data_IF_905852416625
#
_entry.id   IF_905852416625
#
_cell.length_a   1.000
_cell.length_b   1.000
_cell.length_c   1.000
_cell.angle_alpha   90.00
_cell.angle_beta   90.00
_cell.angle_gamma   90.00
#
_symmetry.space_group_name_H-M   'P 1'
#
loop_
_entity.id
_entity.type
_entity.pdbx_description
1 polymer ?
#
# COMPACT_ATOMS: atom_id res chain seq x y z
N UNK A 1 -0.70 -2.84 -18.41
CA UNK A 1 -1.09 -2.27 -19.85
C UNK A 1 -2.57 -1.97 -19.39
N UNK A 2 -2.89 -0.52 -19.42
CA UNK A 2 -4.20 0.00 -19.39
C UNK A 2 -4.82 -0.23 -20.66
N UNK A 3 -5.87 -0.80 -20.70
CA UNK A 3 -6.68 -0.92 -22.04
C UNK A 3 -7.23 0.30 -22.78
N UNK A 4 -6.59 0.67 -23.85
CA UNK A 4 -6.77 1.67 -24.63
C UNK A 4 -8.26 2.40 -25.01
N UNK A 5 -8.79 1.23 -24.67
CA UNK A 5 -10.67 1.82 -25.10
C UNK A 5 -11.58 1.58 -23.83
N UNK A 6 -10.61 2.60 -22.59
CA UNK A 6 -11.65 2.93 -21.56
C UNK A 6 -12.15 4.30 -21.69
N UNK A 7 -13.61 4.27 -21.51
CA UNK A 7 -14.40 5.28 -21.96
C UNK A 7 -15.65 5.48 -20.87
N UNK A 8 -16.24 6.21 -21.00
CA UNK A 8 -17.77 6.75 -19.83
C UNK A 8 -19.10 5.87 -20.57
N UNK A 9 -19.89 5.25 -20.58
CA UNK A 9 -20.97 5.03 -20.27
C UNK A 9 -21.77 5.84 -21.08
N UNK A 10 -22.54 5.89 -22.40
CA UNK A 10 -23.27 6.67 -23.06
C UNK A 10 -24.29 6.91 -21.81
N UNK A 11 -24.46 8.83 -21.69
CA UNK A 11 -26.01 9.04 -20.80
C UNK A 11 -25.32 9.33 -19.90
N UNK A 12 -24.14 8.55 -19.16
CA UNK A 12 -23.51 8.96 -17.44
C UNK A 12 -23.38 9.95 -17.52
N UNK A 13 -23.35 10.96 -16.60
CA UNK A 13 -22.53 12.36 -15.99
C UNK A 13 -21.91 11.78 -14.56
N UNK A 14 -20.87 13.05 -14.94
CA UNK A 14 -19.92 12.81 -13.44
C UNK A 14 -20.76 14.23 -12.13
N UNK A 15 -20.57 13.43 -11.26
CA UNK A 15 -21.37 13.98 -10.14
C UNK A 15 -20.35 14.68 -9.44
N UNK A 16 -19.06 14.97 -9.96
CA UNK A 16 -17.42 15.16 -9.18
C UNK A 16 -16.99 15.99 -9.78
N UNK A 17 -16.58 17.59 -9.56
CA UNK A 17 -15.71 18.24 -10.91
C UNK A 17 -14.57 18.73 -9.83
N UNK A 18 -13.21 18.05 -10.32
CA UNK A 18 -11.98 18.09 -9.45
C UNK A 18 -11.47 20.09 -10.44
N UNK A 19 -10.69 20.76 -9.48
CA UNK A 19 -9.94 21.53 -9.94
C UNK A 19 -8.27 20.90 -9.93
N UNK A 20 -8.01 21.31 -11.59
CA UNK A 20 -6.37 20.82 -11.33
C UNK A 20 -5.77 22.40 -11.99
N UNK A 21 -4.25 22.62 -10.89
CA UNK A 21 -3.23 23.61 -11.12
C UNK A 21 -3.21 23.10 -12.71
N UNK A 22 -3.43 24.55 -13.70
CA UNK A 22 -2.47 24.52 -15.37
C UNK A 22 -1.03 24.74 -15.03
N UNK A 23 0.11 23.73 -14.87
CA UNK A 23 1.26 23.49 -15.69
C UNK A 23 1.92 24.43 -15.96
N UNK A 24 2.81 25.61 -15.81
CA UNK A 24 3.25 25.73 -17.67
C UNK A 24 5.35 25.35 -17.41
N UNK A 25 5.86 24.10 -18.42
CA UNK A 25 7.00 24.32 -18.42
C UNK A 25 8.10 25.57 -18.35
N UNK A 26 8.79 25.77 -17.74
CA UNK A 26 9.73 26.48 -17.16
C UNK A 26 11.10 26.14 -17.63
N UNK A 27 12.13 26.97 -18.41
CA UNK A 27 13.44 26.69 -18.26
C UNK A 27 14.02 27.93 -17.67
N UNK A 28 15.36 28.13 -17.26
CA UNK A 28 15.95 28.89 -16.67
C UNK A 28 16.32 30.39 -17.98
N UNK A 29 16.74 31.49 -17.26
CA UNK A 29 17.11 32.24 -18.31
C UNK A 29 18.69 32.62 -18.02
N UNK A 30 19.53 32.29 -19.17
CA UNK A 30 20.38 32.44 -18.87
C UNK A 30 21.04 33.14 -19.77
N UNK A 31 22.55 33.94 -19.24
CA UNK A 31 23.23 34.80 -19.45
C UNK A 31 24.20 34.29 -20.75
N UNK A 32 24.96 35.31 -21.37
CA UNK A 32 26.10 35.47 -22.03
C UNK A 32 27.08 34.19 -22.17
N UNK A 33 27.10 33.73 -20.75
CA UNK A 33 28.28 32.95 -19.88
C UNK A 33 27.83 31.59 -19.50
N UNK A 34 25.85 31.39 -20.15
CA UNK A 34 25.49 29.85 -19.69
C UNK A 34 25.30 30.22 -18.13
N UNK A 35 25.62 30.91 -17.04
CA UNK A 35 24.54 31.40 -16.05
C UNK A 35 23.50 31.90 -15.99
N UNK A 36 22.76 31.19 -14.80
CA UNK A 36 21.32 31.81 -14.40
C UNK A 36 20.95 33.10 -14.25
N UNK A 37 20.59 33.90 -14.71
CA UNK A 37 20.20 35.65 -14.14
C UNK A 37 19.31 35.43 -13.07
N UNK A 38 19.62 35.98 -12.94
CA UNK A 38 19.38 37.13 -11.16
C UNK A 38 18.09 38.04 -11.14
N UNK A 39 17.17 37.95 -10.98
CA UNK A 39 16.09 39.37 -10.90
C UNK A 39 16.54 40.49 -10.22
N UNK A 40 15.78 41.53 -10.02
CA UNK A 40 16.26 42.85 -9.06
C UNK A 40 15.55 42.29 -7.14
N UNK A 41 15.35 41.05 -7.30
CA UNK A 41 14.33 40.41 -5.89
C UNK A 41 15.44 39.50 -5.46
N UNK A 42 16.53 39.33 -5.83
CA UNK A 42 17.23 38.11 -5.96
C UNK A 42 17.11 37.02 -6.04
N UNK A 43 16.13 36.61 -6.72
CA UNK A 43 15.43 35.14 -7.28
C UNK A 43 16.26 34.60 -8.69
N UNK A 44 16.12 33.62 -8.91
CA UNK A 44 15.89 33.39 -10.61
C UNK A 44 15.16 33.42 -11.19
N UNK A 45 15.80 33.92 -12.39
CA UNK A 45 14.47 34.16 -13.46
C UNK A 45 14.25 32.87 -14.24
N UNK A 46 13.35 32.69 -14.81
CA UNK A 46 13.03 31.72 -15.79
C UNK A 46 11.90 32.32 -16.72
N UNK A 47 11.81 31.58 -17.98
CA UNK A 47 10.88 31.85 -18.83
C UNK A 47 10.50 30.12 -19.28
N UNK A 48 8.60 30.70 -20.18
CA UNK A 48 7.80 29.88 -20.40
C UNK A 48 8.99 28.33 -21.75
N UNK A 49 9.18 27.84 -21.46
CA UNK A 49 9.83 26.56 -22.42
C UNK A 49 8.72 26.67 -23.79
N UNK A 50 7.88 27.53 -23.66
CA UNK A 50 6.96 27.71 -25.33
C UNK A 50 7.66 29.13 -26.24
N UNK A 51 8.34 29.66 -25.08
CA UNK A 51 9.33 30.94 -25.48
C UNK A 51 10.73 30.61 -25.59
N UNK A 52 11.51 29.97 -25.61
CA UNK A 52 12.50 28.84 -25.54
C UNK A 52 13.36 29.25 -27.31
N UNK A 53 14.16 29.51 -27.38
CA UNK A 53 14.96 29.67 -28.92
C UNK A 53 15.60 27.98 -29.57
N UNK A 54 15.59 27.61 -30.38
CA UNK A 54 16.13 26.36 -31.17
C UNK A 54 16.80 25.94 -30.22
N UNK A 55 17.95 26.62 -30.03
CA UNK A 55 19.57 26.29 -29.24
C UNK A 55 18.87 25.63 -27.61
N UNK A 56 18.28 26.08 -26.85
CA UNK A 56 17.49 25.93 -25.93
C UNK A 56 16.90 24.85 -25.53
N UNK A 57 15.77 24.96 -26.84
CA UNK A 57 14.65 23.64 -26.96
C UNK A 57 16.19 22.44 -27.34
N UNK A 58 16.87 22.59 -28.17
CA UNK A 58 18.29 21.29 -28.00
C UNK A 58 19.19 20.99 -26.54
N UNK A 59 19.00 22.35 -26.14
CA UNK A 59 19.92 21.92 -25.01
C UNK A 59 18.69 20.89 -23.93
N UNK A 60 17.39 20.95 -23.76
CA UNK A 60 16.76 20.49 -22.61
C UNK A 60 16.32 19.46 -23.80
N UNK A 61 16.47 18.80 -24.99
CA UNK A 61 16.08 17.75 -25.56
C UNK A 61 17.45 16.43 -24.97
N UNK A 62 18.36 17.62 -25.23
CA UNK A 62 20.13 17.07 -24.89
C UNK A 62 20.27 16.74 -23.11
N UNK A 63 18.89 17.09 -22.38
CA UNK A 63 19.32 17.17 -20.72
C UNK A 63 20.05 17.97 -20.01
N UNK A 64 20.73 18.74 -20.81
CA UNK A 64 21.60 20.03 -20.26
C UNK A 64 21.17 21.08 -19.81
N UNK A 65 19.22 21.05 -19.55
CA UNK A 65 19.08 21.81 -19.26
C UNK A 65 17.80 21.73 -18.34
N UNK A 66 17.89 22.30 -17.14
CA UNK A 66 16.34 21.75 -16.82
C UNK A 66 15.47 22.42 -16.78
N UNK A 67 14.36 21.64 -17.29
CA UNK A 67 12.61 21.92 -17.24
C UNK A 67 12.20 21.65 -15.64
N UNK A 68 11.51 22.85 -15.29
CA UNK A 68 10.79 23.18 -13.87
C UNK A 68 9.81 23.52 -14.31
N UNK A 69 8.36 22.98 -13.11
CA UNK A 69 6.94 23.24 -13.46
C UNK A 69 6.37 24.80 -13.00
N UNK A 70 5.67 25.74 -12.65
CA UNK A 70 5.28 26.18 -11.98
C UNK A 70 3.80 26.24 -12.03
N UNK A 71 2.96 26.74 -11.36
CA UNK A 71 1.69 27.30 -11.73
C UNK A 71 1.11 28.35 -12.74
N UNK A 72 0.38 28.52 -13.97
CA UNK A 72 0.33 29.68 -14.54
C UNK A 72 -0.69 30.27 -13.78
N UNK A 73 -0.76 31.52 -14.05
CA UNK A 73 -1.12 32.86 -13.80
C UNK A 73 -1.50 33.25 -14.87
N UNK A 74 -2.83 33.76 -14.46
CA UNK A 74 -3.57 34.94 -15.77
C UNK A 74 -2.83 36.42 -15.57
N UNK A 75 -3.87 37.04 -16.53
CA UNK A 75 -3.04 38.24 -16.63
C UNK A 75 -3.02 39.53 -15.34
N UNK A 76 -3.99 39.18 -14.42
CA UNK A 76 -4.28 39.57 -13.31
C UNK A 76 -3.18 39.27 -12.06
N UNK A 77 -2.31 37.63 -12.26
CA UNK A 77 -1.89 37.57 -11.31
C UNK A 77 -2.30 36.11 -10.73
N UNK A 78 -3.46 36.16 -10.68
CA UNK A 78 -4.50 34.94 -10.05
C UNK A 78 -3.87 33.54 -10.65
N UNK A 79 -4.14 32.56 -9.63
CA UNK A 79 -3.62 31.05 -9.97
C UNK A 79 -4.55 30.22 -10.83
N UNK A 80 -4.15 29.66 -12.29
CA UNK A 80 -4.98 29.39 -13.17
C UNK A 80 -5.35 27.73 -12.68
N UNK A 81 -6.40 27.71 -12.78
CA UNK A 81 -7.27 25.83 -12.78
C UNK A 81 -7.94 25.73 -13.72
N UNK A 82 -7.80 23.99 -13.88
CA UNK A 82 -8.81 23.40 -14.70
C UNK A 82 -9.64 22.55 -14.29
N UNK A 83 -10.90 22.49 -14.99
CA UNK A 83 -11.89 21.69 -14.08
C UNK A 83 -11.89 20.00 -15.12
N UNK A 84 -11.71 19.01 -14.52
CA UNK A 84 -11.71 17.24 -14.98
C UNK A 84 -12.99 16.91 -14.05
N UNK A 85 -13.76 16.24 -14.55
CA UNK A 85 -14.80 15.38 -14.76
C UNK A 85 -14.46 13.76 -13.90
N UNK A 86 -14.82 13.40 -13.09
CA UNK A 86 -14.73 12.31 -12.14
C UNK A 86 -15.79 11.46 -12.67
N UNK A 87 -15.68 10.52 -12.83
CA UNK A 87 -16.72 9.19 -12.95
C UNK A 87 -16.18 8.25 -12.37
N UNK A 88 -17.59 7.11 -11.45
CA UNK A 88 -17.52 6.12 -10.68
C UNK A 88 -16.93 5.16 -11.67
N UNK A 89 -16.08 3.94 -10.88
CA UNK A 89 -16.01 2.72 -12.08
C UNK A 89 -17.04 2.38 -13.01
N UNK A 90 -18.19 2.20 -12.04
CA UNK A 90 -19.60 1.97 -12.58
C UNK A 90 -20.03 2.40 -13.51
N UNK A 91 -19.65 3.94 -14.28
CA UNK A 91 -19.57 4.71 -14.97
C UNK A 91 -19.23 4.46 -16.05
N UNK A 92 -18.05 3.35 -16.22
CA UNK A 92 -16.80 3.50 -17.61
C UNK A 92 -17.52 1.68 -18.06
N UNK A 93 -16.93 1.65 -19.19
CA UNK A 93 -16.83 0.60 -20.21
C UNK A 93 -16.05 -0.34 -19.03
N UNK A 94 -15.41 -0.11 -18.38
CA UNK A 94 -14.89 -0.95 -17.54
C UNK A 94 -15.20 -2.42 -17.09
N UNK A 95 -14.91 -3.39 -17.71
CA UNK A 95 -15.27 -4.66 -17.19
C UNK A 95 -15.40 -4.88 -15.44
N UNK A 96 -15.90 -5.58 -14.83
CA UNK A 96 -15.81 -6.02 -13.20
C UNK A 96 -14.70 -6.34 -12.98
N UNK A 97 -14.61 -7.65 -13.43
CA UNK A 97 -13.40 -8.35 -13.68
C UNK A 97 -11.84 -7.70 -13.69
N UNK A 98 -12.16 -6.28 -14.16
CA UNK A 98 -10.99 -5.81 -14.33
C UNK A 98 -11.02 -4.54 -12.91
N UNK A 99 -11.79 -4.58 -12.30
CA UNK A 99 -11.88 -3.27 -10.75
C UNK A 99 -10.80 -3.80 -10.01
N UNK A 100 -10.81 -4.95 -9.37
CA UNK A 100 -9.62 -4.95 -8.73
C UNK A 100 -8.05 -4.72 -9.28
N UNK A 101 -8.03 -4.56 -10.46
CA UNK A 101 -6.56 -3.78 -11.15
C UNK A 101 -6.83 -2.19 -10.75
N UNK A 102 -7.84 -1.56 -10.93
CA UNK A 102 -8.38 -0.71 -10.96
C UNK A 102 -8.38 0.10 -9.76
N UNK A 103 -8.36 -0.51 -8.61
CA UNK A 103 -8.51 -0.22 -7.24
C UNK A 103 -7.76 -1.10 -6.38
N UNK A 104 -6.56 -1.14 -6.12
CA UNK A 104 -5.73 -2.16 -5.61
C UNK A 104 -6.01 -1.45 -4.11
N UNK A 105 -6.76 -0.65 -3.50
CA UNK A 105 -7.30 -0.54 -2.03
C UNK A 105 -8.42 -0.79 -1.95
N UNK A 106 -9.15 -1.83 -2.84
CA UNK A 106 -10.61 -2.22 -2.76
C UNK A 106 -10.96 -2.75 -1.39
N UNK A 107 -12.46 -2.38 -0.63
CA UNK A 107 -13.12 -3.65 -0.08
C UNK A 107 -12.63 -5.37 -0.25
N UNK A 108 -12.20 -5.91 0.71
CA UNK A 108 -12.46 -7.23 0.03
C UNK A 108 -13.63 -7.86 0.96
N UNK A 109 -14.80 -8.19 0.74
CA UNK A 109 -15.67 -9.39 1.01
C UNK A 109 -14.85 -10.67 1.70
N UNK A 110 -14.36 -10.57 2.41
CA UNK A 110 -14.40 -11.70 3.05
C UNK A 110 -15.33 -12.44 3.68
N UNK A 111 -15.44 -14.49 3.64
CA UNK A 111 -16.36 -15.04 4.71
C UNK A 111 -15.67 -15.33 6.03
N UNK A 112 -16.81 -14.49 6.91
CA UNK A 112 -16.88 -14.53 8.11
C UNK A 112 -17.29 -15.61 8.99
N UNK A 113 -17.82 -16.81 8.39
CA UNK A 113 -19.19 -17.64 8.89
C UNK A 113 -18.06 -18.54 9.64
N UNK A 114 -17.12 -18.87 9.58
CA UNK A 114 -16.14 -19.48 10.22
C UNK A 114 -15.34 -18.93 11.55
N UNK A 115 -15.25 -17.58 11.67
CA UNK A 115 -14.74 -16.68 12.50
C UNK A 115 -15.68 -16.36 13.74
N UNK A 116 -14.55 -16.57 14.72
CA UNK A 116 -15.62 -15.61 15.95
C UNK A 116 -15.11 -14.13 15.88
N UNK A 117 -15.46 -13.33 15.38
CA UNK A 117 -14.72 -12.07 15.22
C UNK A 117 -15.01 -11.01 16.26
N UNK A 118 -15.79 -11.08 17.55
CA UNK A 118 -15.75 -10.84 18.69
C UNK A 118 -14.88 -10.73 18.96
N UNK A 119 -14.43 -12.30 19.91
CA UNK A 119 -13.63 -13.08 20.45
C UNK A 119 -12.30 -12.63 20.13
N UNK A 120 -11.87 -12.82 18.42
CA UNK A 120 -10.92 -12.42 17.64
C UNK A 120 -10.25 -11.00 18.00
N UNK A 121 -11.55 -10.20 17.90
CA UNK A 121 -10.80 -8.64 17.94
C UNK A 121 -10.71 -8.50 19.22
N UNK A 122 -11.54 -9.13 20.06
CA UNK A 122 -11.26 -8.63 21.77
C UNK A 122 -9.42 -9.55 22.29
N UNK A 123 -9.12 -11.06 21.88
CA UNK A 123 -8.05 -11.31 21.63
C UNK A 123 -6.72 -10.29 21.14
N UNK A 124 -7.29 -9.78 19.87
CA UNK A 124 -6.14 -8.85 19.23
C UNK A 124 -5.85 -7.66 20.16
N UNK A 125 -7.16 -6.71 20.84
CA UNK A 125 -6.59 -6.16 22.09
C UNK A 125 -6.13 -6.09 22.68
N UNK A 126 -6.50 -7.49 23.64
CA UNK A 126 -5.49 -7.77 24.98
C UNK A 126 -3.65 -7.85 24.11
N UNK A 127 -3.61 -8.81 23.28
CA UNK A 127 -2.38 -8.93 22.85
C UNK A 127 -2.04 -7.76 22.75
N UNK A 128 -2.63 -6.68 21.95
CA UNK A 128 -1.99 -5.47 21.59
C UNK A 128 -1.61 -4.53 23.17
N UNK A 129 -2.53 -4.64 24.33
CA UNK A 129 -2.45 -4.04 25.60
C UNK A 129 -1.31 -4.78 26.14
N UNK A 130 -0.77 -6.44 25.98
CA UNK A 130 -0.04 -6.56 26.67
C UNK A 130 1.53 -6.57 26.17
N UNK A 131 1.24 -5.96 24.54
CA UNK A 131 3.26 -5.86 24.06
C UNK A 131 3.23 -3.95 24.59
N UNK A 132 2.16 -3.77 24.98
CA UNK A 132 1.83 -1.85 25.29
C UNK A 132 1.58 -0.79 24.13
N UNK A 133 0.92 -1.66 23.48
CA UNK A 133 0.27 -0.47 21.91
C UNK A 133 -1.03 -0.57 22.10
N UNK A 134 -1.70 0.85 21.93
CA UNK A 134 -3.27 1.28 22.24
C UNK A 134 -3.72 0.78 20.72
N UNK A 135 -4.77 0.58 20.22
CA UNK A 135 -5.30 0.56 18.80
C UNK A 135 -6.66 1.58 19.25
N UNK A 136 -6.90 2.83 18.41
CA UNK A 136 -7.97 3.86 17.95
C UNK A 136 -8.30 3.65 16.97
N UNK A 137 -9.47 3.99 16.65
CA UNK A 137 -10.47 4.10 15.21
C UNK A 137 -9.89 5.76 14.59
N UNK A 138 -9.38 5.44 13.55
CA UNK A 138 -9.01 6.77 12.90
C UNK A 138 -10.27 8.12 12.44
N UNK A 139 -10.25 9.20 13.16
CA UNK A 139 -11.09 10.33 13.41
C UNK A 139 -12.01 10.17 13.80
N UNK A 140 -11.70 9.56 15.09
CA UNK A 140 -12.71 9.35 16.67
C UNK A 140 -12.55 10.65 17.52
N UNK A 141 -13.51 10.82 18.53
CA UNK A 141 -13.20 11.39 19.46
C UNK A 141 -13.11 13.05 18.87
N UNK A 142 -13.38 13.44 17.52
CA UNK A 142 -13.48 14.73 16.99
C UNK A 142 -11.49 14.95 16.59
N UNK A 143 -10.71 14.13 16.71
CA UNK A 143 -9.68 14.08 15.79
C UNK A 143 -10.11 14.07 14.02
N UNK A 144 -9.03 14.76 13.38
CA UNK A 144 -9.03 14.96 12.12
C UNK A 144 -8.66 13.23 11.56
N UNK A 145 -9.24 13.06 10.32
CA UNK A 145 -8.48 11.91 9.57
C UNK A 145 -7.32 11.92 9.26
N UNK A 146 -6.35 10.97 9.70
CA UNK A 146 -4.69 10.93 9.12
C UNK A 146 -4.93 9.51 8.50
N UNK A 147 -5.83 8.47 8.21
CA UNK A 147 -5.20 7.95 7.05
C UNK A 147 -5.54 7.66 5.81
N UNK A 148 -6.66 8.57 5.67
CA UNK A 148 -6.98 8.64 3.94
C UNK A 148 -7.35 7.65 3.48
N UNK A 149 -6.71 6.87 2.87
CA UNK A 149 -7.41 5.29 2.32
C UNK A 149 -6.77 4.46 2.80
N UNK A 150 -5.81 4.47 3.77
CA UNK A 150 -5.32 3.23 4.41
C UNK A 150 -6.01 2.74 5.01
N UNK A 151 -6.04 1.33 5.45
CA UNK A 151 -6.53 0.69 5.93
C UNK A 151 -6.15 0.99 7.69
N UNK A 152 -4.82 0.86 7.95
CA UNK A 152 -4.61 1.15 8.98
C UNK A 152 -2.92 1.58 9.42
N UNK A 153 -2.56 1.86 10.19
CA UNK A 153 -1.12 2.10 10.45
C UNK A 153 -0.52 1.78 12.06
N UNK A 154 0.71 1.38 12.50
CA UNK A 154 1.14 1.37 13.60
C UNK A 154 2.42 2.99 13.64
N UNK A 155 2.04 3.20 14.79
CA UNK A 155 3.00 4.58 14.96
C UNK A 155 3.87 4.39 15.65
N UNK A 156 5.21 3.71 15.43
CA UNK A 156 6.29 3.57 16.55
C UNK A 156 6.51 4.43 17.97
N UNK A 157 6.63 5.31 17.28
CA UNK A 157 6.62 6.33 18.67
C UNK A 157 5.58 7.07 19.64
N UNK A 158 4.45 6.63 19.33
CA UNK A 158 3.25 7.07 20.17
C UNK A 158 2.43 5.20 20.49
N UNK A 159 3.34 4.51 20.22
CA UNK A 159 3.17 3.07 20.62
C UNK A 159 1.13 2.88 20.29
N UNK A 160 1.06 3.16 18.90
CA UNK A 160 -0.51 3.14 18.85
C UNK A 160 -0.44 2.58 17.92
N UNK A 161 -1.78 2.05 17.42
CA UNK A 161 -2.24 1.11 15.91
C UNK A 161 -3.64 2.41 15.96
N UNK A 162 -3.84 3.05 14.96
CA UNK A 162 -4.94 3.69 13.88
C UNK A 162 -5.06 2.87 12.91
N UNK A 163 -7.13 2.30 12.89
CA UNK A 163 -7.36 1.24 11.83
C UNK A 163 -8.67 2.82 11.41
N UNK A 164 -8.56 2.41 9.85
CA UNK A 164 -9.70 2.86 9.36
C UNK A 164 -11.34 2.57 9.76
N UNK A 165 -12.38 3.67 10.13
CA UNK A 165 -13.81 3.04 10.24
C UNK A 165 -14.44 2.75 9.19
N UNK A 166 -13.83 2.51 7.92
CA UNK A 166 -14.50 2.43 6.71
C UNK A 166 -14.19 0.79 6.52
N UNK A 167 -13.56 -0.04 7.49
CA UNK A 167 -12.68 -1.34 7.35
C UNK A 167 -14.36 -2.52 7.72
N UNK A 168 -14.40 -3.30 6.52
CA UNK A 168 -15.28 -4.64 6.95
C UNK A 168 -14.65 -5.02 7.96
N UNK A 169 -15.49 -5.75 9.23
CA UNK A 169 -14.97 -6.50 9.40
C UNK A 169 -13.70 -7.72 9.45
N UNK A 170 -14.36 -8.34 8.71
CA UNK A 170 -13.14 -9.48 7.96
C UNK A 170 -11.49 -8.33 8.28
N UNK A 171 -11.39 -7.42 7.19
CA UNK A 171 -10.85 -6.58 6.82
C UNK A 171 -9.52 -5.57 8.30
N UNK A 172 -10.89 -5.07 9.14
CA UNK A 172 -10.64 -4.93 10.96
C UNK A 172 -9.42 -5.78 11.20
N UNK A 173 -10.04 -7.13 11.08
CA UNK A 173 -9.28 -8.24 11.48
C UNK A 173 -7.89 -8.52 11.02
N UNK A 174 -7.30 -8.89 9.85
CA UNK A 174 -6.55 -8.91 8.76
C UNK A 174 -5.58 -7.18 9.01
N UNK A 175 -6.10 -6.36 9.19
CA UNK A 175 -5.25 -5.25 9.33
C UNK A 175 -4.69 -5.07 11.00
N UNK A 176 -5.80 -5.14 11.60
CA UNK A 176 -5.11 -5.53 13.33
C UNK A 176 -3.93 -6.24 13.65
N UNK A 177 -4.33 -7.63 12.61
CA UNK A 177 -2.93 -8.48 13.36
C UNK A 177 -1.96 -7.90 11.80
N UNK A 178 -1.74 -7.48 11.23
CA UNK A 178 -0.83 -6.83 10.24
C UNK A 178 -0.13 -5.81 10.98
N UNK A 179 -0.79 -5.00 11.75
CA UNK A 179 -0.32 -3.28 12.24
C UNK A 179 0.41 -4.32 13.62
N UNK A 180 -0.56 -5.01 13.99
CA UNK A 180 0.13 -5.79 15.34
C UNK A 180 1.42 -6.60 15.21
N UNK A 181 1.74 -6.90 13.92
CA UNK A 181 2.58 -8.25 13.44
C UNK A 181 4.08 -6.55 13.25
N UNK A 182 3.87 -5.75 12.89
CA UNK A 182 4.98 -4.57 13.20
C UNK A 182 5.15 -3.99 13.96
N UNK A 183 4.11 -4.08 14.98
CA UNK A 183 4.36 -3.52 16.11
C UNK A 183 5.04 -4.86 17.46
N UNK A 184 4.96 -6.15 16.33
CA UNK A 184 5.77 -7.31 17.18
C UNK A 184 7.25 -6.71 17.18
N UNK A 185 6.78 -7.15 15.22
CA UNK A 185 8.26 -7.65 14.60
C UNK A 185 9.96 -6.25 14.52
N UNK A 186 9.43 -5.58 14.59
CA UNK A 186 9.45 -4.19 13.93
C UNK A 186 9.82 -2.70 14.80
N UNK A 187 9.32 -2.91 15.85
CA UNK A 187 9.03 -1.67 17.07
C UNK A 187 10.85 -1.42 17.79
N UNK A 188 11.17 -0.89 17.35
CA UNK A 188 12.62 -0.82 18.48
C UNK A 188 12.58 -0.77 19.57
N UNK A 189 11.33 -0.30 20.32
CA UNK A 189 11.32 -0.78 21.73
C UNK A 189 11.45 -2.02 22.61
N UNK A 190 10.25 -3.07 21.53
CA UNK A 190 10.45 -4.54 21.61
C UNK A 190 11.73 -4.96 20.88
N UNK A 191 12.25 -4.69 20.30
CA UNK A 191 13.41 -5.51 19.23
C UNK A 191 14.69 -4.61 20.09
N UNK A 192 15.05 -4.11 20.76
CA UNK A 192 15.96 -3.13 21.17
C UNK A 192 16.67 -2.78 19.81
N UNK A 193 16.21 -2.27 18.42
CA UNK A 193 16.72 -1.85 17.76
C UNK A 193 17.43 -3.20 16.94
N UNK A 194 17.45 -4.51 17.01
CA UNK A 194 17.75 -5.45 16.18
C UNK A 194 17.35 -5.58 14.74
N UNK A 195 15.98 -5.37 14.63
CA UNK A 195 15.24 -5.24 13.58
C UNK A 195 15.46 -3.51 12.19
N UNK A 196 15.76 -2.69 12.67
CA UNK A 196 16.02 -1.49 12.35
C UNK A 196 17.17 -1.54 11.15
N UNK A 197 17.77 -2.67 10.65
CA UNK A 197 18.34 -2.78 9.27
C UNK A 197 17.90 -3.48 8.56
N UNK A 198 16.43 -4.24 8.61
CA UNK A 198 15.77 -4.76 7.68
C UNK A 198 15.18 -3.79 6.78
N UNK A 199 15.38 -4.24 5.31
CA UNK A 199 14.51 -3.15 4.38
C UNK A 199 12.94 -3.18 4.28
N UNK A 200 12.13 -2.08 4.05
CA UNK A 200 10.78 -2.14 4.24
C UNK A 200 9.98 -3.50 3.32
N UNK A 201 10.29 -3.86 2.08
CA UNK A 201 10.07 -5.22 1.36
C UNK A 201 10.11 -6.09 2.51
N UNK A 202 11.36 -6.59 3.32
CA UNK A 202 11.26 -7.36 4.17
C UNK A 202 10.19 -7.25 5.58
N UNK A 203 10.05 -6.34 6.14
CA UNK A 203 9.66 -5.63 7.05
C UNK A 203 7.71 -6.02 6.48
N UNK A 204 7.49 -5.57 5.77
CA UNK A 204 5.93 -5.72 4.91
C UNK A 204 6.07 -7.78 4.94
N UNK A 205 7.08 -8.02 4.19
CA UNK A 205 6.55 -9.30 3.98
C UNK A 205 6.20 -10.43 5.01
N UNK A 206 7.26 -9.69 5.91
CA UNK A 206 6.64 -10.47 7.32
C UNK A 206 5.69 -10.43 7.92
N UNK A 207 5.25 -8.58 8.05
CA UNK A 207 3.60 -8.65 8.87
C UNK A 207 2.28 -8.90 8.10
N UNK A 208 2.92 -9.11 6.78
CA UNK A 208 1.69 -9.58 5.64
C UNK A 208 1.51 -11.27 6.12
N UNK A 209 2.80 -11.88 5.94
CA UNK A 209 2.63 -13.52 5.66
C UNK A 209 2.23 -13.74 7.44
N UNK A 210 2.46 -12.72 8.45
CA UNK A 210 1.80 -13.26 9.95
C UNK A 210 0.36 -12.75 9.82
N UNK A 211 -0.09 -11.67 9.11
CA UNK A 211 -1.44 -11.63 9.27
C UNK A 211 -1.85 -12.35 8.06
N UNK A 212 -1.80 -13.14 7.25
CA UNK A 212 -2.45 -14.28 6.64
C UNK A 212 -2.23 -15.13 7.34
N UNK A 213 -1.53 -15.87 8.18
CA UNK A 213 -1.26 -17.06 9.01
C UNK A 213 -2.12 -16.58 10.00
N UNK A 214 -1.95 -16.09 10.98
CA UNK A 214 -3.01 -15.67 12.31
C UNK A 214 -4.49 -15.46 11.82
N UNK A 215 -4.70 -14.78 10.70
CA UNK A 215 -5.91 -14.80 9.98
C UNK A 215 -6.89 -16.22 9.50
N UNK A 216 -5.71 -16.89 8.63
CA UNK A 216 -5.77 -18.19 8.40
C UNK A 216 -6.32 -19.44 9.20
N UNK A 217 -5.96 -19.19 10.52
CA UNK A 217 -5.73 -20.14 11.84
C UNK A 217 -7.46 -19.60 12.49
N UNK A 218 -7.82 -18.39 12.54
CA UNK A 218 -8.98 -18.04 12.75
C UNK A 218 -10.10 -18.12 12.05
N UNK A 219 -9.71 -18.83 10.89
CA UNK A 219 -11.06 -19.27 9.77
C UNK A 219 -11.43 -17.96 8.76
N UNK A 220 -10.70 -17.08 9.05
CA UNK A 220 -10.28 -15.89 8.05
C UNK A 220 -9.57 -16.02 6.81
N UNK A 221 -10.17 -16.79 5.18
CA UNK A 221 -9.17 -16.87 4.55
C UNK A 221 -8.95 -15.46 3.49
N UNK A 222 -7.37 -14.42 3.77
CA UNK A 222 -6.91 -13.88 3.20
C UNK A 222 -6.20 -13.42 1.86
N UNK A 223 -5.94 -15.14 1.26
CA UNK A 223 -5.12 -15.75 0.24
C UNK A 223 -5.29 -14.54 -0.93
N UNK A 224 -6.60 -14.39 -1.45
CA UNK A 224 -6.92 -13.26 -2.63
C UNK A 224 -6.26 -11.94 -2.57
N UNK A 225 -5.89 -11.21 -0.98
CA UNK A 225 -5.61 -10.16 -0.77
C UNK A 225 -4.29 -10.54 -0.38
N UNK A 226 -3.86 -11.55 0.22
CA UNK A 226 -2.30 -11.47 0.64
C UNK A 226 -1.12 -12.18 -0.46
N UNK A 227 -1.61 -13.09 -1.31
CA UNK A 227 -0.72 -13.40 -2.08
C UNK A 227 -0.51 -12.65 -2.80
N UNK A 228 -0.79 -12.09 -3.69
CA UNK A 228 -0.38 -11.09 -4.68
C UNK A 228 0.26 -9.80 -3.79
N UNK A 229 0.08 -9.52 -2.78
CA UNK A 229 0.94 -8.18 -2.14
C UNK A 229 2.30 -8.82 -2.06
N UNK A 230 2.68 -10.05 -1.33
CA UNK A 230 3.40 -10.20 -0.60
C UNK A 230 4.69 -11.07 -1.76
N UNK A 231 3.86 -11.57 -2.98
CA UNK A 231 4.77 -11.66 -4.35
C UNK A 231 5.35 -10.29 -4.94
N UNK A 232 4.36 -9.17 -5.14
CA UNK A 232 4.84 -8.02 -5.69
C UNK A 232 6.18 -7.45 -4.59
N UNK A 233 6.24 -7.75 -3.03
CA UNK A 233 7.43 -6.75 -2.45
C UNK A 233 8.33 -7.57 -2.67
N UNK A 234 8.72 -8.85 -3.14
CA UNK A 234 9.49 -9.79 -3.03
C UNK A 234 10.45 -9.79 -3.96
N UNK A 235 9.85 -8.97 -5.37
CA UNK A 235 9.90 -9.29 -6.98
C UNK A 235 9.81 -11.07 -6.58
N UNK A 236 8.71 -11.52 -6.28
CA UNK A 236 8.28 -13.57 -6.45
C UNK A 236 9.64 -13.71 -5.71
N UNK A 237 9.92 -12.94 -4.39
CA UNK A 237 11.11 -13.77 -3.87
C UNK A 237 12.64 -13.51 -4.37
N UNK A 238 12.67 -12.89 -5.35
CA UNK A 238 14.06 -12.90 -6.41
C UNK A 238 15.04 -11.91 -5.41
N UNK A 239 13.89 -11.38 -4.42
CA UNK A 239 14.82 -9.85 -3.59
C UNK A 239 15.77 -10.60 -2.48
N UNK A 240 15.86 -11.77 -2.01
CA UNK A 240 15.81 -12.36 -0.79
C UNK A 240 17.14 -13.80 -0.77
N UNK A 241 17.82 -13.59 0.29
CA UNK A 241 18.59 -14.69 0.19
C UNK A 241 17.47 -16.23 0.61
N UNK A 242 18.26 -17.47 0.66
CA UNK A 242 17.55 -18.31 1.25
C UNK A 242 17.42 -18.18 2.75
N UNK A 243 19.10 -17.26 3.39
CA UNK A 243 19.52 -17.48 4.87
C UNK A 243 18.21 -16.25 5.64
N UNK A 244 18.15 -15.28 4.63
CA UNK A 244 17.10 -13.94 4.91
C UNK A 244 15.84 -14.53 4.89
N UNK A 245 15.23 -15.54 3.86
CA UNK A 245 14.49 -15.32 4.07
C UNK A 245 14.18 -16.71 5.16
N UNK A 246 15.04 -18.02 5.77
CA UNK A 246 14.94 -18.52 6.54
C UNK A 246 14.74 -17.51 8.01
N UNK A 247 15.31 -17.14 8.20
CA UNK A 247 15.59 -15.78 8.98
C UNK A 247 14.04 -15.07 9.54
N UNK A 248 13.34 -15.06 8.27
CA UNK A 248 12.39 -13.88 8.19
C UNK A 248 10.87 -14.77 8.34
N UNK A 249 10.86 -16.59 7.67
CA UNK A 249 10.38 -17.42 8.27
C UNK A 249 10.20 -18.12 9.74
N UNK A 250 11.52 -18.15 10.60
CA UNK A 250 11.51 -17.71 11.62
C UNK A 250 11.20 -17.19 12.60
N UNK A 251 11.27 -15.47 12.51
CA UNK A 251 10.53 -14.45 12.72
C UNK A 251 8.79 -14.31 12.99
N UNK A 252 8.28 -15.16 11.77
CA UNK A 252 6.88 -15.33 11.43
C UNK A 252 6.53 -16.08 12.47
N UNK A 253 7.10 -17.30 12.28
CA UNK A 253 6.53 -18.48 13.06
C UNK A 253 6.44 -17.90 14.24
N UNK A 254 7.49 -17.56 14.97
CA UNK A 254 7.62 -17.27 16.69
C UNK A 254 6.35 -16.35 17.16
N UNK A 255 5.91 -15.35 16.17
CA UNK A 255 4.80 -14.02 16.43
C UNK A 255 3.31 -14.67 16.37
N UNK A 256 3.50 -15.70 14.98
CA UNK A 256 2.19 -16.28 14.47
C UNK A 256 1.81 -17.20 16.19
N UNK A 257 2.85 -17.44 16.17
CA UNK A 257 2.83 -18.85 18.08
C UNK A 257 1.85 -17.68 18.90
N UNK A 258 2.64 -16.73 19.26
CA UNK A 258 2.74 -15.52 20.44
C UNK A 258 1.34 -14.77 20.42
N UNK A 259 0.89 -14.56 18.92
CA UNK A 259 -0.53 -13.74 18.71
C UNK A 259 -1.79 -15.04 18.99
N UNK A 260 -1.46 -15.97 18.19
CA UNK A 260 -2.77 -17.39 18.21
C UNK A 260 -2.75 -17.40 19.64
N UNK A 261 -1.52 -18.20 20.18
CA UNK A 261 -2.12 -18.28 21.79
C UNK A 261 -2.75 -16.93 22.74
N UNK A 262 -2.33 -16.05 22.28
CA UNK A 262 -2.88 -14.65 23.00
C UNK A 262 -4.59 -14.67 22.61
N UNK A 263 -4.96 -15.28 21.50
CA UNK A 263 -6.25 -15.19 20.92
C UNK A 263 -7.19 -15.77 21.43
N UNK A 264 -6.50 -17.01 21.30
CA UNK A 264 -6.94 -18.48 21.75
C UNK A 264 -7.58 -18.62 23.03
N UNK A 265 -7.19 -17.83 24.23
CA UNK A 265 -7.87 -17.50 25.21
C UNK A 265 -9.06 -17.06 25.19
N UNK A 266 -9.50 -16.70 24.19
CA UNK A 266 -10.54 -15.72 23.80
C UNK A 266 -11.70 -16.97 23.06
N UNK A 267 -11.22 -17.28 22.73
CA UNK A 267 -11.60 -18.34 21.27
C UNK A 267 -12.37 -19.47 21.62
N UNK A 268 -11.41 -20.55 22.94
CA UNK A 268 -10.80 -21.25 22.81
C UNK A 268 -10.62 -22.06 21.90
N UNK A 269 -9.42 -23.42 22.00
CA UNK A 269 -8.59 -23.80 20.73
C UNK A 269 -9.79 -24.26 19.73
N UNK A 270 -9.48 -23.40 18.47
CA UNK A 270 -9.85 -22.96 17.40
C UNK A 270 -9.75 -24.83 16.40
N UNK A 271 -10.45 -25.60 17.12
CA UNK A 271 -10.84 -26.54 16.08
C UNK A 271 -11.21 -26.61 14.86
N UNK A 272 -10.07 -26.31 14.21
CA UNK A 272 -9.62 -26.63 12.49
C UNK A 272 -10.62 -27.84 12.11
N UNK A 273 -12.05 -27.95 12.06
CA UNK A 273 -13.05 -28.77 10.90
C UNK A 273 -12.01 -29.29 9.68
N UNK A 274 -11.12 -30.46 10.50
CA UNK A 274 -10.18 -31.05 9.14
C UNK A 274 -11.14 -30.90 7.72
N UNK A 275 -10.98 -29.85 6.51
CA UNK A 275 -11.00 -29.61 5.49
C UNK A 275 -10.85 -31.57 4.96
N UNK A 276 -11.80 -32.06 4.88
CA UNK A 276 -11.75 -33.37 4.25
C UNK A 276 -10.97 -32.79 2.61
N UNK A 277 -10.41 -33.73 2.36
CA UNK A 277 -9.28 -33.80 0.76
C UNK A 277 -8.43 -32.66 0.58
N UNK A 278 -7.07 -32.41 1.05
CA UNK A 278 -6.16 -32.47 -0.14
C UNK A 278 -6.15 -33.19 -1.47
N UNK A 279 -6.45 -32.19 -2.49
CA UNK A 279 -6.08 -33.19 -3.97
C UNK A 279 -4.83 -33.54 -3.72
N UNK A 280 -3.96 -34.69 -3.82
CA UNK A 280 -3.04 -35.25 -4.36
C UNK A 280 -2.31 -34.43 -5.99
N UNK A 281 -1.59 -33.31 -5.63
CA UNK A 281 -1.26 -33.38 -6.99
C UNK A 281 0.30 -34.99 -7.46
N UNK A 282 -0.66 -35.59 -8.52
CA UNK A 282 0.13 -36.45 -8.90
C UNK A 282 1.68 -36.07 -9.35
N UNK A 283 2.92 -36.09 -8.51
CA UNK A 283 4.15 -36.15 -8.73
C UNK A 283 4.09 -36.95 -10.06
N UNK A 284 4.72 -36.74 -11.51
CA UNK A 284 4.82 -37.24 -12.26
C UNK A 284 6.31 -37.84 -12.05
N UNK A 285 6.59 -38.69 -11.79
CA UNK A 285 8.13 -39.62 -11.96
C UNK A 285 8.61 -39.22 -13.43
N UNK A 286 9.62 -38.65 -13.50
CA UNK A 286 10.59 -38.35 -14.67
C UNK A 286 11.05 -39.99 -15.53
N UNK A 287 10.88 -39.93 -16.58
CA UNK A 287 11.27 -41.28 -17.02
C UNK A 287 12.61 -41.41 -17.18
N UNK A 288 13.26 -42.42 -16.52
CA UNK A 288 14.88 -42.96 -16.70
C UNK A 288 15.06 -42.94 -17.79
N UNK A 289 16.18 -41.59 -18.54
CA UNK A 289 16.73 -41.98 -20.01
C UNK A 289 17.68 -43.15 -19.88
N UNK A 290 17.18 -43.88 -21.06
CA UNK A 290 18.51 -45.26 -21.63
C UNK A 290 19.28 -44.84 -22.01
N UNK A 291 20.46 -45.17 -21.97
CA UNK A 291 22.04 -44.79 -22.51
C UNK A 291 21.52 -45.19 -23.83
N UNK A 292 22.44 -44.12 -24.27
CA UNK A 292 22.99 -44.30 -26.06
C UNK A 292 23.87 -42.83 -26.18
#
# INVERSE_FOLDING_TARGET
>A
MVDHNLSVKAGEKSQITLFRPVMVAMIPVLDDKGQQVINQKGNPKFKPLSQATPEEKALVKAQKLKVSHFQDVDATGNRKFMTYKVFELSQTTLKPESYPKAMPNRHYDFNLDQVKTKEVLQGLQDYANYIKVSIATDGQNGQDKQLGNAKGAFYPLEQKILLNPNNTQGETISTTIHELAHATLHNPQLTQGKQNDLTKPQKELEAEMTSYLVSKHFGLDTAEKAIPYMAKWTNQLKGLTDEDLSTAMTRVHKTVARMVKSVEAYTQPYALKKSQTRPQVPVKKTPKGRNL
#
